data_IF_541675492078
#
_entry.id   IF_541675492078
#
_cell.length_a   1.000
_cell.length_b   1.000
_cell.length_c   1.000
_cell.angle_alpha   90.00
_cell.angle_beta   90.00
_cell.angle_gamma   90.00
#
_symmetry.space_group_name_H-M   'P 1'
#
loop_
_entity.id
_entity.type
_entity.pdbx_description
1 polymer ?
#
# COMPACT_ATOMS: atom_id res chain seq x y z
N UNK A 1 35.05 -15.70 -10.51
CA UNK A 1 34.12 -14.93 -11.53
C UNK A 1 33.60 -15.67 -12.88
N UNK A 2 32.43 -16.28 -12.22
CA UNK A 2 31.44 -16.28 -13.26
C UNK A 2 30.27 -15.13 -13.06
N UNK A 3 29.51 -15.26 -14.04
CA UNK A 3 28.70 -14.22 -14.58
C UNK A 3 27.30 -14.25 -13.63
N UNK A 4 27.14 -13.09 -12.76
CA UNK A 4 25.94 -13.24 -11.64
C UNK A 4 24.94 -12.45 -11.82
N UNK A 5 25.12 -11.47 -12.81
CA UNK A 5 23.52 -10.86 -13.31
C UNK A 5 23.15 -10.06 -14.43
N UNK A 6 22.33 -10.19 -14.82
CA UNK A 6 22.65 -8.47 -16.34
C UNK A 6 21.20 -7.92 -15.31
N UNK A 7 21.25 -6.69 -15.38
CA UNK A 7 20.75 -5.51 -15.33
C UNK A 7 20.69 -4.80 -16.54
N UNK A 8 19.59 -4.26 -16.84
CA UNK A 8 19.04 -3.30 -17.68
C UNK A 8 18.97 -2.37 -17.34
N UNK A 9 19.47 -1.15 -17.74
CA UNK A 9 19.59 -0.12 -17.57
C UNK A 9 18.76 0.99 -18.57
N UNK A 10 17.94 1.65 -17.65
CA UNK A 10 16.91 2.96 -18.99
C UNK A 10 17.76 4.09 -18.94
N UNK A 11 18.29 4.88 -19.97
CA UNK A 11 18.50 6.38 -19.70
C UNK A 11 17.89 7.16 -19.47
N UNK A 12 17.66 7.73 -17.74
CA UNK A 12 16.59 9.55 -17.84
C UNK A 12 17.54 10.17 -18.19
N UNK A 13 17.18 11.15 -19.23
CA UNK A 13 18.20 12.60 -19.63
C UNK A 13 17.22 13.67 -19.32
N UNK A 14 16.85 13.72 -17.66
CA UNK A 14 16.33 14.87 -17.17
C UNK A 14 17.12 16.25 -16.91
N UNK A 15 18.76 16.01 -16.53
CA UNK A 15 19.01 17.03 -16.10
C UNK A 15 20.56 17.24 -16.59
N UNK A 16 20.62 16.36 -17.63
CA UNK A 16 21.76 17.14 -18.44
C UNK A 16 23.15 15.69 -18.34
N UNK A 17 22.66 15.00 -16.96
CA UNK A 17 23.43 13.35 -16.68
C UNK A 17 22.16 12.66 -17.24
N UNK A 18 23.47 11.63 -17.31
CA UNK A 18 22.42 10.24 -17.95
C UNK A 18 22.16 9.31 -16.12
N UNK A 19 21.54 9.75 -16.39
CA UNK A 19 20.72 8.21 -15.10
C UNK A 19 20.74 7.19 -15.75
N UNK A 20 21.22 6.37 -15.04
CA UNK A 20 21.30 4.51 -15.25
C UNK A 20 20.39 3.89 -14.02
N UNK A 21 19.25 3.31 -14.09
CA UNK A 21 18.65 2.88 -13.22
C UNK A 21 17.92 1.66 -13.75
N UNK A 22 18.26 0.18 -13.04
CA UNK A 22 18.26 -0.74 -13.28
C UNK A 22 16.93 -1.52 -12.29
N UNK A 23 16.15 -2.37 -12.59
CA UNK A 23 14.97 -2.93 -12.25
C UNK A 23 15.73 -3.89 -10.90
N UNK A 24 15.17 -3.82 -9.72
CA UNK A 24 16.02 -4.49 -9.21
C UNK A 24 14.71 -5.02 -8.02
N UNK A 25 14.93 -6.49 -7.98
CA UNK A 25 13.59 -7.43 -7.27
C UNK A 25 14.76 -7.80 -6.04
N UNK A 26 14.70 -7.31 -5.28
CA UNK A 26 15.93 -8.66 -4.30
C UNK A 26 15.30 -10.22 -3.95
N UNK A 27 14.79 -10.71 -4.51
CA UNK A 27 13.93 -11.98 -4.47
C UNK A 27 14.33 -13.15 -5.41
N UNK A 28 14.69 -12.39 -6.61
CA UNK A 28 14.90 -13.09 -7.90
C UNK A 28 16.62 -12.64 -7.77
N UNK A 29 17.13 -11.70 -7.31
CA UNK A 29 18.04 -11.18 -7.52
C UNK A 29 19.32 -11.15 -6.01
N UNK A 30 18.78 -12.13 -5.14
CA UNK A 30 19.19 -12.58 -4.07
C UNK A 30 21.49 -12.83 -4.14
N UNK A 31 21.12 -13.69 -5.31
CA UNK A 31 23.28 -14.13 -5.50
C UNK A 31 23.67 -12.30 -5.48
N UNK A 32 23.32 -11.83 -6.28
CA UNK A 32 23.53 -10.11 -6.84
C UNK A 32 24.04 -9.66 -5.17
N UNK A 33 22.70 -9.44 -4.84
CA UNK A 33 22.96 -8.75 -3.65
C UNK A 33 23.70 -9.11 -2.53
N UNK A 34 24.13 -10.59 -1.99
CA UNK A 34 24.53 -11.33 -1.39
C UNK A 34 26.45 -11.13 -2.03
N UNK A 35 26.49 -10.69 -3.29
CA UNK A 35 27.86 -10.35 -3.55
C UNK A 35 28.23 -9.40 -3.82
N UNK A 36 27.62 -8.60 -3.39
CA UNK A 36 27.62 -7.08 -3.81
C UNK A 36 28.07 -6.85 -2.81
N UNK A 37 27.48 -7.61 -1.17
CA UNK A 37 27.76 -7.42 0.35
C UNK A 37 29.22 -7.50 0.50
N UNK A 38 29.40 -8.63 -0.08
CA UNK A 38 30.76 -9.58 0.48
C UNK A 38 31.81 -9.31 -0.53
N UNK A 39 31.24 -8.83 -1.55
CA UNK A 39 32.58 -8.10 -2.63
C UNK A 39 33.67 -6.91 -2.29
N UNK A 40 34.95 -7.06 -3.00
CA UNK A 40 35.46 -5.91 -2.70
C UNK A 40 35.59 -4.57 -3.87
N UNK A 41 35.02 -5.17 -5.63
CA UNK A 41 34.94 -4.77 -6.88
C UNK A 41 34.12 -5.36 -7.57
N UNK A 42 32.93 -4.82 -8.70
CA UNK A 42 32.60 -4.90 -9.45
C UNK A 42 32.99 -4.29 -10.66
N UNK A 43 33.00 -5.36 -12.06
CA UNK A 43 32.92 -4.06 -13.44
C UNK A 43 31.36 -3.86 -14.01
N UNK A 44 31.43 -3.07 -14.71
CA UNK A 44 30.37 -2.84 -15.36
C UNK A 44 30.08 -2.46 -16.93
N UNK A 45 29.94 -3.33 -17.15
CA UNK A 45 30.29 -3.19 -18.17
C UNK A 45 28.97 -3.33 -19.09
N UNK A 46 29.20 -1.82 -20.23
CA UNK A 46 28.07 -0.83 -20.56
C UNK A 46 28.54 -1.14 -22.51
N UNK A 47 27.69 -1.43 -22.81
CA UNK A 47 27.01 -1.59 -24.73
C UNK A 47 26.82 -0.31 -25.27
N UNK A 48 27.84 0.43 -25.46
CA UNK A 48 27.16 1.53 -26.84
C UNK A 48 27.35 1.32 -28.31
N UNK A 49 26.37 2.29 -28.82
CA UNK A 49 26.57 1.86 -30.37
C UNK A 49 27.93 2.06 -31.20
N UNK A 50 29.03 2.76 -30.56
CA UNK A 50 30.47 3.22 -31.19
C UNK A 50 31.28 2.28 -30.11
N UNK A 51 30.83 1.06 -29.05
CA UNK A 51 31.56 0.14 -28.99
C UNK A 51 31.12 -0.20 -27.41
N UNK A 52 31.74 -0.95 -27.17
CA UNK A 52 31.71 -1.85 -25.11
C UNK A 52 33.04 -1.07 -24.29
N UNK A 53 32.17 -0.45 -23.34
CA UNK A 53 33.14 0.25 -22.28
C UNK A 53 33.13 -0.30 -20.96
N UNK A 54 33.77 -0.75 -20.28
CA UNK A 54 34.12 -1.76 -19.25
C UNK A 54 34.11 -0.49 -18.40
N UNK A 55 33.83 -0.69 -16.78
CA UNK A 55 33.80 0.62 -15.83
C UNK A 55 33.88 -0.59 -14.48
N UNK A 56 35.37 -0.25 -13.73
CA UNK A 56 35.78 -0.70 -12.16
C UNK A 56 35.35 0.31 -11.36
N UNK A 57 34.51 -0.63 -10.58
CA UNK A 57 34.24 0.28 -9.44
C UNK A 57 34.67 -0.67 -8.18
N UNK A 58 35.17 0.20 -6.97
CA UNK A 58 35.36 -0.30 -5.73
C UNK A 58 33.42 -0.43 -4.81
N UNK A 59 33.50 -1.35 -4.24
CA UNK A 59 32.10 -2.25 -3.55
C UNK A 59 32.63 -1.69 -1.69
N UNK A 60 33.63 -0.54 -1.83
CA UNK A 60 33.49 -0.29 -0.13
C UNK A 60 32.06 0.46 0.30
N UNK A 61 31.91 -0.32 1.08
CA UNK A 61 30.30 0.51 2.07
C UNK A 61 29.41 0.09 1.39
N UNK A 62 29.28 -0.69 0.65
CA UNK A 62 28.19 -1.54 -0.17
C UNK A 62 27.43 -2.22 0.39
N UNK A 63 28.14 -3.30 1.15
CA UNK A 63 26.80 -3.56 2.70
C UNK A 63 26.47 -3.11 3.36
N UNK A 64 26.99 -1.74 3.35
CA UNK A 64 26.59 -0.76 4.49
C UNK A 64 24.98 -0.12 4.08
N UNK A 65 25.25 0.10 2.67
CA UNK A 65 23.85 0.43 2.24
C UNK A 65 22.84 0.05 1.85
N UNK A 66 23.49 -1.42 1.16
CA UNK A 66 22.40 -2.29 0.78
C UNK A 66 21.80 -2.86 2.40
N UNK A 67 22.32 -3.02 3.35
CA UNK A 67 21.76 -3.12 4.54
C UNK A 67 21.02 -2.20 4.94
N UNK A 68 21.27 -1.27 4.78
CA UNK A 68 20.38 0.21 4.93
C UNK A 68 19.51 0.41 4.38
N UNK A 69 19.11 0.03 2.67
CA UNK A 69 18.27 -0.26 1.75
C UNK A 69 17.66 -1.22 2.12
N UNK A 70 17.76 -2.37 2.05
CA UNK A 70 16.98 -3.27 2.42
C UNK A 70 16.34 -3.28 4.25
N UNK A 71 16.75 -2.42 5.12
CA UNK A 71 15.91 -2.50 5.79
C UNK A 71 14.97 -1.31 6.31
N UNK A 72 14.80 -0.46 5.28
CA UNK A 72 14.09 0.52 4.97
C UNK A 72 13.04 0.47 3.92
N UNK A 73 13.31 0.31 2.57
CA UNK A 73 12.75 -0.46 1.62
C UNK A 73 12.08 -1.87 1.65
N UNK A 74 10.58 -1.53 2.05
CA UNK A 74 9.72 -2.52 1.87
C UNK A 74 9.65 -3.86 0.78
N UNK A 75 10.75 -4.73 1.35
CA UNK A 75 10.45 -6.02 -0.07
C UNK A 75 9.29 -6.20 -0.62
N UNK A 76 9.51 -6.09 -2.14
CA UNK A 76 8.08 -6.35 -2.67
C UNK A 76 7.10 -7.43 -2.59
N UNK A 77 5.92 -7.73 -2.20
CA UNK A 77 5.02 -9.06 -2.08
C UNK A 77 5.15 -9.67 -3.29
N UNK A 78 5.65 -11.36 -2.73
CA UNK A 78 5.39 -11.98 -3.38
C UNK A 78 4.23 -12.03 -4.33
N UNK A 79 3.84 -12.67 -5.91
CA UNK A 79 2.62 -13.11 -6.16
C UNK A 79 2.41 -13.92 -5.60
N UNK A 80 0.59 -13.70 -5.92
CA UNK A 80 -0.01 -14.37 -4.74
C UNK A 80 -0.80 -15.54 -5.70
N UNK A 81 -1.62 -16.59 -6.01
CA UNK A 81 -2.60 -16.85 -6.64
C UNK A 81 -3.85 -16.52 -6.44
N UNK A 82 -4.76 -16.60 -4.96
CA UNK A 82 -5.73 -15.93 -4.06
C UNK A 82 -5.34 -14.83 -3.16
N UNK A 83 -5.54 -13.39 -3.64
CA UNK A 83 -5.47 -12.38 -2.25
C UNK A 83 -6.24 -12.66 -1.29
N UNK A 84 -7.38 -12.58 -1.66
CA UNK A 84 -8.74 -12.79 -0.50
C UNK A 84 -8.30 -13.96 0.26
N UNK A 85 -8.09 -15.07 -0.20
CA UNK A 85 -8.08 -16.14 1.20
C UNK A 85 -6.68 -15.46 1.74
N UNK A 86 -5.32 -15.26 0.87
CA UNK A 86 -4.54 -14.63 2.20
C UNK A 86 -5.02 -13.59 3.43
N UNK A 87 -5.60 -12.52 2.44
CA UNK A 87 -6.08 -11.64 3.54
C UNK A 87 -6.97 -12.01 4.63
N UNK A 88 -7.47 -12.73 4.03
CA UNK A 88 -8.87 -13.30 4.94
C UNK A 88 -8.20 -14.22 6.55
N UNK A 89 -6.74 -14.77 5.99
CA UNK A 89 -6.46 -15.48 6.86
C UNK A 89 -5.50 -14.72 7.84
N UNK A 90 -4.79 -13.63 7.30
CA UNK A 90 -4.64 -12.48 8.16
C UNK A 90 -4.96 -11.90 9.15
N UNK A 91 -7.00 -12.03 8.42
CA UNK A 91 -7.90 -10.94 9.13
C UNK A 91 -8.43 -12.22 10.12
N UNK A 92 -8.50 -13.22 9.93
CA UNK A 92 -9.10 -14.40 11.33
C UNK A 92 -8.04 -14.40 12.56
N UNK A 93 -5.99 -14.88 11.73
CA UNK A 93 -5.25 -14.42 12.91
C UNK A 93 -5.28 -13.45 13.57
N UNK A 94 -5.65 -12.39 13.17
CA UNK A 94 -5.75 -10.90 14.10
C UNK A 94 -6.89 -10.75 15.07
N UNK A 95 -7.94 -11.65 14.68
CA UNK A 95 -9.15 -11.75 15.21
C UNK A 95 -9.06 -12.80 16.59
N UNK A 96 -8.81 -13.89 16.21
CA UNK A 96 -8.16 -15.01 16.64
C UNK A 96 -7.14 -14.71 18.31
N UNK A 97 -5.94 -13.90 17.87
CA UNK A 97 -5.51 -13.18 18.78
C UNK A 97 -6.16 -12.19 20.15
N UNK A 98 -7.44 -11.91 19.61
CA UNK A 98 -8.32 -10.63 20.24
C UNK A 98 -9.50 -11.71 21.00
N UNK A 99 -9.37 -12.93 21.07
CA UNK A 99 -10.14 -14.41 21.77
C UNK A 99 -11.60 -13.98 20.88
N UNK A 100 -11.68 -13.61 19.51
CA UNK A 100 -12.62 -12.98 18.42
C UNK A 100 -12.83 -14.49 17.10
N UNK A 101 -13.34 -14.19 16.62
CA UNK A 101 -14.47 -14.76 15.08
C UNK A 101 -14.27 -13.99 14.06
N UNK A 102 -14.16 -14.40 12.51
CA UNK A 102 -14.42 -13.65 11.94
C UNK A 102 -15.86 -13.85 11.42
N UNK A 103 -16.63 -12.75 11.02
CA UNK A 103 -18.33 -12.92 10.06
C UNK A 103 -17.69 -12.17 8.53
N UNK A 104 -18.27 -12.53 7.22
CA UNK A 104 -18.20 -12.05 6.20
C UNK A 104 -19.31 -11.51 5.88
N UNK A 105 -18.74 -9.76 5.74
CA UNK A 105 -19.88 -8.69 5.34
C UNK A 105 -19.30 -8.71 3.54
N UNK A 106 -21.09 -8.52 2.44
CA UNK A 106 -20.62 -8.05 1.65
C UNK A 106 -19.24 -7.20 0.79
N UNK A 107 -18.62 -7.55 -0.48
CA UNK A 107 -18.16 -6.59 -1.11
C UNK A 107 -16.14 -6.79 -0.07
N UNK A 108 -16.06 -7.62 0.28
CA UNK A 108 -14.95 -8.51 1.03
C UNK A 108 -13.51 -8.24 -0.31
N UNK A 109 -14.40 -9.04 -1.34
CA UNK A 109 -13.48 -8.92 -2.71
C UNK A 109 -14.28 -8.13 -3.68
N UNK A 110 -13.51 -7.43 -4.78
CA UNK A 110 -13.81 -6.55 -5.57
C UNK A 110 -13.06 -6.84 -6.93
N UNK A 111 -13.39 -6.95 -8.09
CA UNK A 111 -12.97 -7.28 -9.50
C UNK A 111 -13.09 -5.86 -10.23
N UNK A 112 -11.81 -5.36 -10.68
CA UNK A 112 -11.77 -3.96 -11.74
C UNK A 112 -10.65 -4.42 -12.42
N UNK A 113 -10.50 -3.66 -13.66
CA UNK A 113 -9.08 -2.91 -13.88
C UNK A 113 -8.77 -2.06 -13.78
N UNK A 114 -7.61 -1.93 -12.65
CA UNK A 114 -7.17 -0.85 -12.17
C UNK A 114 -6.30 -0.38 -12.50
N UNK A 115 -4.86 -1.02 -13.77
CA UNK A 115 -3.68 -0.17 -13.93
C UNK A 115 -4.63 -0.26 -15.93
N UNK A 116 -5.16 -0.58 -16.43
CA UNK A 116 -6.01 -0.42 -17.86
C UNK A 116 -5.10 -1.41 -18.46
N UNK A 117 -4.83 -2.53 -18.37
CA UNK A 117 -4.19 -3.64 -18.98
C UNK A 117 -4.84 -4.76 -19.33
N UNK A 118 -6.71 -4.27 -19.30
CA UNK A 118 -7.62 -4.99 -19.58
C UNK A 118 -7.10 -6.51 -18.63
N UNK A 119 -6.48 -6.71 -17.33
CA UNK A 119 -6.89 -8.25 -16.64
C UNK A 119 -7.70 -7.68 -15.29
N UNK A 120 -8.11 -8.24 -15.21
CA UNK A 120 -9.21 -7.77 -13.58
C UNK A 120 -8.46 -8.02 -12.73
N UNK A 121 -7.40 -6.79 -11.90
CA UNK A 121 -7.19 -6.60 -10.85
C UNK A 121 -8.25 -7.13 -9.47
N UNK A 122 -7.54 -6.95 -8.08
CA UNK A 122 -8.42 -7.49 -6.96
C UNK A 122 -8.17 -6.33 -6.60
N UNK A 123 -9.27 -5.79 -5.58
CA UNK A 123 -9.64 -5.13 -4.45
C UNK A 123 -10.03 -5.68 -3.19
N UNK A 124 -9.36 -5.88 -1.91
CA UNK A 124 -9.86 -6.61 -1.15
C UNK A 124 -10.20 -5.46 0.15
N UNK A 125 -11.27 -5.12 0.74
CA UNK A 125 -11.96 -4.06 1.53
C UNK A 125 -12.02 -5.35 2.75
N UNK A 126 -11.16 -5.28 3.68
CA UNK A 126 -10.37 -5.31 5.10
C UNK A 126 -11.74 -5.60 6.23
N UNK A 127 -12.49 -4.11 6.42
CA UNK A 127 -13.88 -4.04 7.20
C UNK A 127 -14.96 -4.87 6.62
N UNK A 128 -15.15 -5.57 5.43
CA UNK A 128 -15.97 -6.75 4.99
C UNK A 128 -15.72 -7.92 6.33
N UNK A 129 -14.81 -8.18 6.31
CA UNK A 129 -14.32 -9.18 7.16
C UNK A 129 -14.05 -8.90 8.91
N UNK A 130 -15.64 -9.09 9.59
CA UNK A 130 -15.87 -8.25 10.83
C UNK A 130 -15.57 -9.33 11.98
N UNK A 131 -14.53 -8.65 12.79
CA UNK A 131 -14.09 -9.52 14.17
C UNK A 131 -15.37 -9.36 15.01
N UNK A 132 -15.58 -10.33 15.82
CA UNK A 132 -16.36 -10.57 16.83
C UNK A 132 -16.37 -9.88 18.14
N UNK A 133 -14.96 -9.82 17.97
CA UNK A 133 -14.44 -8.62 19.85
C UNK A 133 -13.79 -7.39 19.40
N UNK A 134 -13.91 -6.95 17.84
CA UNK A 134 -13.08 -5.66 18.00
C UNK A 134 -13.92 -5.15 16.09
N UNK A 135 -15.49 -5.13 16.10
CA UNK A 135 -16.05 -4.96 14.60
C UNK A 135 -15.06 -3.50 13.97
N UNK A 136 -14.28 -2.95 14.75
CA UNK A 136 -13.09 -2.24 13.80
C UNK A 136 -12.10 -2.54 13.70
N UNK A 137 -11.64 -4.02 13.96
CA UNK A 137 -10.47 -4.31 13.51
C UNK A 137 -9.46 -3.82 12.70
N UNK A 138 -10.15 -3.45 11.51
CA UNK A 138 -9.03 -3.24 10.24
C UNK A 138 -9.88 -1.16 10.41
N UNK A 139 -10.72 -1.15 10.80
CA UNK A 139 -10.93 0.61 10.85
C UNK A 139 -10.48 1.30 11.47
N UNK A 140 -10.29 2.97 11.09
CA UNK A 140 -9.56 3.57 12.43
C UNK A 140 -10.34 4.89 11.55
N UNK A 141 -10.11 6.31 12.35
CA UNK A 141 -10.39 7.43 11.80
C UNK A 141 -9.99 8.01 10.84
N UNK A 142 -8.80 7.41 10.07
CA UNK A 142 -8.36 7.29 8.51
C UNK A 142 -9.57 6.37 7.52
N UNK A 143 -10.29 5.98 7.59
CA UNK A 143 -11.06 4.83 7.30
C UNK A 143 -10.83 3.91 7.47
N UNK A 144 -10.86 2.87 6.48
CA UNK A 144 -10.52 1.26 6.50
C UNK A 144 -8.88 0.87 5.67
N UNK A 145 -8.79 -0.21 6.03
CA UNK A 145 -7.64 -0.89 5.28
C UNK A 145 -8.23 -1.27 4.11
N UNK A 146 -7.82 -1.29 2.81
CA UNK A 146 -8.14 -1.30 1.47
C UNK A 146 -6.67 -2.28 0.88
N UNK A 147 -6.45 -2.85 0.70
CA UNK A 147 -5.73 -4.08 -0.23
C UNK A 147 -5.93 -4.15 -1.45
N UNK A 148 -5.00 -3.10 -2.55
CA UNK A 148 -4.94 -3.78 -3.94
C UNK A 148 -4.07 -4.86 -4.54
N UNK A 149 -4.52 -5.29 -5.39
CA UNK A 149 -3.42 -6.36 -5.98
C UNK A 149 -3.40 -6.35 -7.86
N UNK A 150 -2.71 -6.17 -7.88
CA UNK A 150 -2.54 -6.37 -9.51
C UNK A 150 -2.49 -7.42 -10.09
N UNK A 151 -3.40 -7.48 -11.38
CA UNK A 151 -2.64 -9.03 -11.86
C UNK A 151 -1.68 -9.10 -12.66
N UNK A 152 -0.79 -10.07 -12.81
CA UNK A 152 0.20 -10.66 -13.52
C UNK A 152 0.38 -11.40 -14.04
N UNK A 153 1.49 -11.98 -14.87
CA UNK A 153 1.28 -13.30 -15.47
C UNK A 153 2.10 -14.21 -14.44
N UNK A 154 2.46 -14.22 -13.27
CA UNK A 154 2.67 -15.04 -12.35
C UNK A 154 1.59 -14.88 -11.08
N UNK A 155 0.13 -14.23 -11.29
CA UNK A 155 -0.45 -14.35 -9.91
C UNK A 155 -0.65 -12.79 -9.93
N UNK A 156 -1.12 -12.27 -8.11
CA UNK A 156 -1.22 -11.30 -8.21
C UNK A 156 -0.73 -10.68 -7.14
N UNK A 157 0.05 -9.15 -7.43
CA UNK A 157 1.60 -9.10 -6.78
C UNK A 157 0.96 -7.32 -5.66
N UNK A 158 0.69 -7.37 -4.30
CA UNK A 158 0.43 -6.53 -3.86
C UNK A 158 0.97 -5.14 -3.69
N UNK A 159 0.28 -4.30 -4.43
CA UNK A 159 0.70 -3.28 -4.69
C UNK A 159 0.54 -2.11 -3.35
N UNK A 160 -0.77 -1.88 -2.98
CA UNK A 160 -0.52 -1.27 -1.90
C UNK A 160 -1.94 -1.96 -0.96
N UNK A 161 -1.69 -1.58 0.73
CA UNK A 161 -2.55 -2.15 1.47
C UNK A 161 -2.17 -1.15 2.61
N UNK A 162 -3.49 -0.11 2.81
CA UNK A 162 -3.37 1.02 4.09
C UNK A 162 -4.71 0.97 4.68
N UNK A 163 -4.81 1.69 5.54
CA UNK A 163 -6.22 2.66 5.82
C UNK A 163 -6.60 3.77 4.74
N UNK A 164 -7.06 3.54 3.92
CA UNK A 164 -7.68 4.81 3.19
C UNK A 164 -9.30 4.90 3.28
N UNK A 165 -9.67 6.44 3.12
CA UNK A 165 -10.87 6.99 3.15
C UNK A 165 -11.79 6.99 2.05
N UNK A 166 -11.04 6.79 0.62
CA UNK A 166 -11.41 6.40 -0.70
C UNK A 166 -10.22 6.50 -1.46
N UNK A 167 -10.90 5.58 -3.24
CA UNK A 167 -10.11 6.03 -3.80
C UNK A 167 -10.74 5.83 -5.27
N UNK A 168 -9.56 6.60 -6.14
CA UNK A 168 -10.69 6.41 -7.41
C UNK A 168 -9.43 6.16 -8.29
N UNK A 169 -10.32 5.37 -9.60
CA UNK A 169 -9.12 4.90 -10.61
C UNK A 169 -9.18 5.68 -11.82
N UNK A 170 -7.96 6.44 -12.75
CA UNK A 170 -8.49 6.82 -13.73
C UNK A 170 -7.48 6.12 -14.77
N UNK A 171 -8.08 6.28 -16.30
CA UNK A 171 -7.93 5.92 -17.25
C UNK A 171 -5.81 6.35 -17.73
N UNK A 172 -5.33 5.06 -17.81
CA UNK A 172 -3.94 4.73 -18.14
C UNK A 172 -2.96 4.50 -17.24
N UNK A 173 -3.77 4.17 -15.86
CA UNK A 173 -3.49 3.56 -14.70
C UNK A 173 -3.01 4.18 -14.03
N UNK A 174 -3.98 5.42 -13.32
CA UNK A 174 -3.52 6.10 -12.48
C UNK A 174 -4.77 5.83 -11.06
N UNK A 175 -4.34 6.09 -9.89
CA UNK A 175 -4.70 5.48 -9.33
C UNK A 175 -4.43 6.39 -7.90
N UNK A 176 -5.71 7.11 -7.51
CA UNK A 176 -5.74 8.20 -6.34
C UNK A 176 -6.16 7.39 -5.43
N UNK A 177 -5.64 7.75 -3.64
CA UNK A 177 -6.03 7.20 -3.06
C UNK A 177 -5.97 8.69 -1.46
N UNK A 178 -7.18 8.74 -1.37
CA UNK A 178 -7.53 9.70 -0.21
C UNK A 178 -7.10 9.04 1.23
N UNK A 179 -6.58 9.62 1.85
CA UNK A 179 -5.78 9.19 3.08
C UNK A 179 -6.09 10.22 4.24
N UNK A 180 -5.61 10.02 5.36
CA UNK A 180 -5.54 10.18 6.68
C UNK A 180 -4.28 11.67 6.35
N UNK A 181 -4.23 13.08 7.07
CA UNK A 181 -3.21 13.79 6.94
C UNK A 181 -1.66 13.07 7.20
N UNK A 182 -2.04 12.54 8.47
CA UNK A 182 -0.53 12.03 8.69
C UNK A 182 0.29 11.58 7.36
N UNK A 183 -0.20 11.00 6.36
CA UNK A 183 0.24 10.12 5.09
C UNK A 183 0.99 10.96 4.83
N UNK A 184 0.43 12.75 4.40
CA UNK A 184 1.88 13.77 4.47
C UNK A 184 2.30 14.65 5.09
N UNK A 185 2.47 13.58 6.28
CA UNK A 185 3.17 14.75 7.22
C UNK A 185 2.05 15.42 7.78
N UNK A 186 0.95 15.70 8.00
CA UNK A 186 0.37 16.65 7.89
C UNK A 186 -0.89 15.81 9.95
N UNK A 187 -1.63 17.08 10.22
CA UNK A 187 -2.28 16.37 11.61
C UNK A 187 -3.58 15.34 11.27
N UNK A 188 -4.04 14.45 11.81
CA UNK A 188 -4.59 13.61 11.39
C UNK A 188 -5.75 13.52 10.42
N UNK A 189 -6.32 14.99 11.13
CA UNK A 189 -7.95 14.94 10.61
C UNK A 189 -7.51 15.90 9.48
N UNK A 190 -6.52 16.13 9.20
CA UNK A 190 -6.54 16.74 7.87
C UNK A 190 -6.56 15.81 6.56
N UNK A 191 -7.23 16.37 5.68
CA UNK A 191 -7.05 15.59 4.01
C UNK A 191 -5.94 15.35 3.81
N UNK A 192 -5.29 14.17 3.04
CA UNK A 192 -4.44 13.83 2.01
C UNK A 192 -5.01 13.15 0.49
N UNK A 193 -4.28 13.56 -0.39
CA UNK A 193 -4.79 12.75 -1.17
C UNK A 193 -3.36 12.69 -2.15
N UNK A 194 -3.53 11.21 -2.42
CA UNK A 194 -1.91 10.73 -3.43
C UNK A 194 -2.05 9.72 -4.31
N UNK A 195 -1.82 10.24 -5.68
CA UNK A 195 -1.63 10.29 -6.90
C UNK A 195 -0.66 8.81 -7.02
N UNK A 196 -1.06 7.57 -7.59
CA UNK A 196 0.03 6.92 -8.22
C UNK A 196 -0.14 6.72 -9.35
N UNK A 197 0.96 6.27 -10.31
CA UNK A 197 1.31 5.70 -11.76
C UNK A 197 1.15 4.19 -11.17
N UNK A 198 0.36 3.38 -11.98
CA UNK A 198 0.52 1.78 -11.23
C UNK A 198 0.56 0.92 -12.41
N UNK A 199 0.78 1.48 -13.93
CA UNK A 199 0.68 0.60 -15.38
C UNK A 199 2.11 -0.07 -14.83
N UNK A 200 3.31 0.28 -14.21
CA UNK A 200 4.61 -0.75 -14.05
C UNK A 200 3.96 -1.47 -12.71
N UNK A 201 5.33 -2.03 -12.60
CA UNK A 201 5.56 -3.31 -11.28
C UNK A 201 5.52 -2.98 -10.31
N UNK A 202 5.93 -1.50 -10.19
CA UNK A 202 5.66 -0.74 -8.61
C UNK A 202 5.16 0.54 -8.76
N UNK A 203 3.71 0.98 -7.67
CA UNK A 203 3.24 2.51 -7.70
C UNK A 203 4.55 3.44 -7.80
N UNK A 204 4.36 4.52 -8.57
CA UNK A 204 5.11 5.76 -8.87
C UNK A 204 4.23 6.77 -8.25
N UNK A 205 4.74 7.29 -7.06
CA UNK A 205 3.89 8.28 -6.42
C UNK A 205 4.40 9.43 -7.98
N UNK A 206 2.92 9.77 -8.32
CA UNK A 206 2.98 11.39 -9.58
C UNK A 206 2.55 12.49 -8.97
N UNK A 207 1.86 12.52 -7.50
CA UNK A 207 1.21 13.87 -6.82
C UNK A 207 0.78 13.88 -5.47
N UNK A 208 1.14 14.47 -5.14
CA UNK A 208 0.37 14.47 -3.27
C UNK A 208 0.29 15.60 -3.15
N UNK A 209 -1.12 15.93 -2.62
CA UNK A 209 -2.00 16.98 -2.31
C UNK A 209 -2.41 17.03 -0.44
N UNK A 210 -2.36 17.92 -0.04
CA UNK A 210 -2.33 17.76 1.47
C UNK A 210 -3.01 19.01 1.82
N UNK A 211 -3.54 19.25 3.24
CA UNK A 211 -4.52 19.76 3.69
C UNK A 211 -6.03 20.57 3.04
N UNK A 212 -6.37 21.52 2.74
CA UNK A 212 -7.65 22.38 2.61
C UNK A 212 -7.96 21.71 0.95
N UNK A 213 -6.50 22.09 0.66
CA UNK A 213 -6.86 21.74 -1.28
C UNK A 213 -7.23 20.40 -1.31
N UNK A 214 -6.77 18.92 -0.94
CA UNK A 214 -6.98 17.69 -0.91
C UNK A 214 -8.46 17.76 -0.04
N UNK A 215 -9.30 17.95 0.87
CA UNK A 215 -10.16 18.61 0.93
C UNK A 215 -11.53 18.69 -0.57
N UNK A 216 -10.70 19.60 -0.71
CA UNK A 216 -12.06 19.87 -2.59
C UNK A 216 -11.58 19.16 -3.50
N UNK A 217 -10.28 17.95 -3.70
CA UNK A 217 -10.52 17.14 -4.54
C UNK A 217 -10.82 15.87 -4.07
N UNK A 218 -10.99 15.66 -3.10
CA UNK A 218 -10.95 14.27 -1.87
C UNK A 218 -12.56 14.08 -3.08
N UNK A 219 -12.57 12.62 -3.19
CA UNK A 219 -14.09 12.51 -4.08
C UNK A 219 -14.93 12.24 -2.76
N UNK A 220 -16.18 13.17 -2.99
CA UNK A 220 -17.27 13.01 -2.25
C UNK A 220 -17.78 11.74 -2.32
N UNK A 221 -17.35 10.94 -1.38
CA UNK A 221 -17.29 9.44 -0.91
C UNK A 221 -18.63 9.04 -1.46
N UNK A 222 -19.09 7.83 -1.90
CA UNK A 222 -20.55 7.53 -3.00
C UNK A 222 -21.58 7.89 -1.52
N UNK A 223 -21.85 8.79 -1.85
CA UNK A 223 -22.78 9.86 -1.02
C UNK A 223 -23.81 8.69 -0.66
N UNK A 224 -23.29 8.83 0.91
CA UNK A 224 -24.07 7.66 2.33
C UNK A 224 -25.59 7.37 1.18
N UNK A 225 -26.03 6.58 0.45
CA UNK A 225 -26.79 5.75 -0.27
C UNK A 225 -27.72 6.11 0.64
N UNK A 226 -28.73 6.94 0.34
CA UNK A 226 -29.49 7.26 1.29
C UNK A 226 -30.05 6.43 2.18
N UNK A 227 -29.95 5.91 3.61
CA UNK A 227 -30.83 5.10 3.91
C UNK A 227 -32.57 5.87 3.76
N UNK A 228 -33.52 4.19 3.06
CA UNK A 228 -34.50 5.06 2.87
C UNK A 228 -35.35 6.09 3.78
N UNK A 229 -35.49 7.88 3.26
CA UNK A 229 -36.66 8.12 3.53
C UNK A 229 -37.72 7.59 2.93
N UNK A 230 -38.34 6.81 3.52
CA UNK A 230 -40.23 6.66 3.20
C UNK A 230 -40.15 6.53 1.91
N UNK A 231 -39.96 5.69 1.02
CA UNK A 231 -40.71 5.47 0.05
C UNK A 231 -42.45 5.25 0.53
N UNK A 232 -43.36 6.84 0.54
CA UNK A 232 -44.60 6.49 0.58
C UNK A 232 -45.44 6.20 -0.29
N UNK A 233 -45.62 5.07 -0.24
CA UNK A 233 -46.93 3.85 -1.59
C UNK A 233 -47.94 5.51 -1.53
N UNK A 234 -48.08 6.47 -2.10
CA UNK A 234 -49.81 7.27 -2.40
C UNK A 234 -50.05 6.05 -3.86
N UNK A 235 -51.04 5.42 -3.03
CA UNK A 235 -51.82 4.71 -3.97
C UNK A 235 -53.22 5.68 -4.28
N UNK A 236 -52.39 5.40 -6.37
CA UNK A 236 -53.53 6.70 -6.84
C UNK A 236 -55.17 6.07 -6.64
N UNK A 237 -55.54 6.75 -5.94
CA UNK A 237 -57.10 7.16 -5.84
C UNK A 237 -57.73 8.52 -6.71
N UNK A 238 -58.73 7.69 -7.79
CA UNK A 238 -59.43 8.69 -8.56
C UNK A 238 -59.56 10.16 -7.97
N UNK A 239 -59.34 11.37 -8.69
CA UNK A 239 -60.04 12.65 -9.20
C UNK A 239 -60.92 13.22 -7.66
N UNK A 240 -60.41 14.19 -6.59
CA UNK A 240 -61.22 15.43 -6.34
C UNK A 240 -60.55 16.50 -6.67
N UNK A 241 -60.61 17.08 -7.20
CA UNK A 241 -60.48 18.79 -6.94
C UNK A 241 -60.83 19.67 -6.13
N UNK A 242 -59.49 19.81 -4.81
CA UNK A 242 -60.11 21.12 -4.29
C UNK A 242 -59.59 22.49 -4.53
N UNK A 243 -60.25 23.02 -4.74
CA UNK A 243 -59.48 24.45 -4.96
C UNK A 243 -58.72 25.35 -3.82
N UNK A 244 -57.73 25.65 -3.93
CA UNK A 244 -57.18 26.67 -2.14
C UNK A 244 -57.87 27.65 -1.92
N UNK A 245 -58.50 27.90 -0.36
CA UNK A 245 -58.59 28.99 -0.27
C UNK A 245 -57.45 29.85 0.04
N UNK A 246 -57.16 31.10 -0.04
CA UNK A 246 -56.24 32.19 0.50
C UNK A 246 -56.37 32.35 1.84
N UNK A 247 -55.83 32.08 2.69
CA UNK A 247 -55.71 32.42 4.07
C UNK A 247 -54.81 33.54 4.16
N UNK A 248 -54.97 34.79 4.23
CA UNK A 248 -54.10 36.02 4.72
C UNK A 248 -53.51 35.70 6.05
N UNK A 249 -52.01 35.99 6.05
CA UNK A 249 -51.39 35.97 7.34
C UNK A 249 -51.01 37.25 7.74
N UNK A 250 -51.79 38.12 8.65
CA UNK A 250 -51.11 39.63 9.56
C UNK A 250 -50.23 39.37 10.75
N UNK A 251 -49.42 39.91 10.24
CA UNK A 251 -48.13 40.09 11.69
C UNK A 251 -48.48 40.78 12.93
N UNK A 252 -47.85 40.01 13.79
CA UNK A 252 -47.52 40.90 15.20
C UNK A 252 -48.04 39.85 16.37
N UNK A 253 -46.88 39.33 16.83
CA UNK A 253 -46.84 39.53 18.41
C UNK A 253 -45.38 39.20 19.17
N UNK A 254 -44.23 40.39 19.19
CA UNK A 254 -43.33 39.83 19.94
C UNK A 254 -43.59 39.24 21.42
N UNK A 255 -43.27 38.09 21.75
CA UNK A 255 -43.22 37.23 23.06
C UNK A 255 -41.33 37.21 23.59
N UNK A 256 -41.12 37.97 24.74
CA UNK A 256 -40.08 38.00 25.18
C UNK A 256 -39.98 36.53 25.85
N UNK A 257 -38.88 35.62 25.71
CA UNK A 257 -38.16 34.53 26.38
C UNK A 257 -37.85 35.18 27.19
N UNK A 258 -38.39 34.48 28.45
CA UNK A 258 -37.57 34.79 30.10
C UNK A 258 -36.95 32.83 30.20
N UNK A 259 -35.51 33.61 30.41
CA UNK A 259 -34.87 32.25 30.97
C UNK A 259 -34.97 31.96 32.44
N UNK A 260 -35.51 30.66 32.51
CA UNK A 260 -35.70 30.39 33.60
C UNK A 260 -34.67 28.75 33.73
N UNK A 261 -33.60 29.11 34.41
CA UNK A 261 -32.44 28.12 35.51
C UNK A 261 -33.22 27.32 36.15
N UNK A 262 -33.18 26.07 35.80
CA UNK A 262 -33.32 25.30 37.11
C UNK A 262 -32.13 24.35 37.36
N UNK A 263 -31.93 23.89 38.91
CA UNK A 263 -30.63 23.27 39.22
C UNK A 263 -30.97 21.58 38.80
N UNK A 264 -30.14 21.10 38.59
CA UNK A 264 -29.95 19.45 38.80
C UNK A 264 -29.88 18.84 40.23
N UNK A 265 -30.72 18.04 40.63
CA UNK A 265 -31.02 16.72 41.52
C UNK A 265 -30.56 15.79 40.90
N UNK A 266 -29.05 14.90 41.33
CA UNK A 266 -28.77 13.72 40.94
C UNK A 266 -29.77 12.88 42.12
N UNK A 267 -29.90 11.86 41.78
CA UNK A 267 -30.46 10.55 42.35
C UNK A 267 -29.90 9.48 41.80
N UNK A 268 -29.21 8.49 43.00
CA UNK A 268 -28.69 7.46 42.40
C UNK A 268 -29.82 6.34 41.76
N UNK A 269 -29.42 5.74 40.60
CA UNK A 269 -30.12 4.83 40.22
C UNK A 269 -29.56 3.20 40.82
N UNK A 270 -30.63 2.82 41.30
CA UNK A 270 -30.49 1.14 41.90
C UNK A 270 -30.29 -0.36 40.89
N UNK A 271 -29.29 -0.99 41.40
CA UNK A 271 -28.88 -1.75 40.48
C UNK A 271 -29.55 -3.32 40.25
N UNK A 272 -30.18 -3.25 39.03
CA UNK A 272 -30.87 -4.08 38.09
C UNK A 272 -30.50 -5.72 38.80
N UNK A 273 -31.17 -6.88 38.94
CA UNK A 273 -30.99 -8.13 38.97
C UNK A 273 -30.44 -8.90 37.70
N UNK A 274 -29.27 -9.77 38.22
CA UNK A 274 -28.67 -10.37 37.13
C UNK A 274 -29.46 -11.20 36.32
N UNK A 275 -29.49 -11.58 34.78
CA UNK A 275 -30.42 -12.31 34.15
C UNK A 275 -29.62 -13.76 34.23
N UNK A 276 -30.25 -14.28 34.37
CA UNK A 276 -29.61 -16.06 34.53
C UNK A 276 -29.50 -16.81 33.07
N UNK A 277 -28.27 -17.30 33.42
CA UNK A 277 -27.88 -18.18 32.37
C UNK A 277 -28.64 -18.82 31.32
N UNK A 278 -28.61 -19.18 29.93
CA UNK A 278 -29.76 -20.05 29.13
C UNK A 278 -28.81 -21.28 29.56
N UNK A 279 -29.23 -22.85 29.79
CA UNK A 279 -29.27 -23.93 29.40
C UNK A 279 -28.92 -25.02 28.66
N UNK A 280 -28.22 -25.13 28.18
CA UNK A 280 -27.27 -26.21 27.50
C UNK A 280 -27.86 -27.42 27.04
N UNK A 281 -28.92 -27.15 26.02
CA UNK A 281 -29.80 -28.67 25.20
C UNK A 281 -28.62 -29.14 24.16
N UNK A 282 -28.41 -30.46 24.96
CA UNK A 282 -27.36 -31.10 23.51
C UNK A 282 -28.60 -31.62 22.48
N UNK A 283 -27.74 -31.38 21.89
CA UNK A 283 -28.37 -32.20 20.13
C UNK A 283 -28.11 -32.89 19.70
N UNK A 284 -28.70 -34.20 19.89
CA UNK A 284 -28.31 -35.62 19.51
C UNK A 284 -27.81 -35.69 17.98
N UNK A 285 -26.88 -36.48 17.91
CA UNK A 285 -26.19 -36.41 15.83
C UNK A 285 -27.47 -37.21 15.33
N UNK A 286 -27.99 -36.89 14.07
CA UNK A 286 -28.22 -36.99 13.00
C UNK A 286 -27.37 -38.03 11.92
N UNK A 287 -27.52 -38.87 11.04
CA UNK A 287 -26.42 -39.37 10.19
C UNK A 287 -26.60 -38.77 9.57
N UNK A 288 -25.54 -38.51 8.08
CA UNK A 288 -25.49 -37.43 6.88
C UNK A 288 -25.35 -38.32 6.34
N UNK A 289 -26.79 -38.18 5.37
CA UNK A 289 -26.86 -38.68 3.60
C UNK A 289 -26.03 -38.13 3.00
N UNK A 290 -25.11 -38.65 2.11
CA UNK A 290 -24.56 -38.21 1.15
C UNK A 290 -25.48 -38.00 -0.33
N UNK A 291 -25.58 -36.79 -1.07
CA UNK A 291 -26.54 -36.73 -2.15
C UNK A 291 -25.29 -37.35 -3.35
N UNK A 292 -26.50 -38.12 -4.82
CA UNK A 292 -25.45 -38.73 -5.54
C UNK A 292 -24.51 -37.93 -6.58
N UNK A 293 -23.93 -38.60 -7.40
CA UNK A 293 -23.12 -38.36 -8.56
C UNK A 293 -23.73 -37.88 -9.54
N UNK A 294 -24.19 -36.90 -9.54
CA UNK A 294 -24.52 -36.02 -10.85
C UNK A 294 -23.85 -35.87 -12.34
N UNK A 295 -24.50 -36.48 -13.34
CA UNK A 295 -24.03 -36.46 -14.92
C UNK A 295 -23.36 -35.42 -15.74
N UNK A 296 -22.39 -35.66 -16.48
CA UNK A 296 -21.73 -34.71 -17.33
C UNK A 296 -22.29 -34.26 -18.29
N UNK A 297 -22.28 -32.98 -18.21
CA UNK A 297 -23.32 -32.42 -19.89
C UNK A 297 -22.35 -32.41 -20.87
N UNK A 298 -23.73 -32.50 -22.61
CA UNK A 298 -23.30 -33.12 -23.57
C UNK A 298 -22.38 -31.65 -24.48
N UNK A 299 -21.61 -32.52 -25.18
CA UNK A 299 -21.20 -31.47 -26.12
C UNK A 299 -22.22 -30.82 -27.25
N UNK A 300 -21.87 -28.73 -26.72
CA UNK A 300 -22.42 -28.42 -28.06
C UNK A 300 -21.84 -28.32 -29.37
N UNK A 301 -22.75 -28.08 -30.63
CA UNK A 301 -22.46 -28.07 -31.65
C UNK A 301 -21.75 -26.36 -32.32
N UNK A 302 -20.12 -26.58 -32.58
CA UNK A 302 -19.63 -25.42 -32.97
C UNK A 302 -20.34 -24.56 -34.03
N UNK A 303 -20.64 -23.24 -33.67
CA UNK A 303 -21.27 -21.86 -34.75
C UNK A 303 -19.73 -21.68 -35.78
N UNK A 304 -19.78 -21.56 -36.82
CA UNK A 304 -18.77 -20.90 -37.15
C UNK A 304 -18.76 -19.56 -37.62
N UNK A 305 -17.79 -18.89 -37.15
CA UNK A 305 -17.59 -17.29 -36.89
C UNK A 305 -17.23 -17.17 -38.70
N UNK A 306 -17.73 -16.19 -39.30
CA UNK A 306 -17.43 -15.07 -40.66
C UNK A 306 -16.68 -14.60 -40.26
N UNK A 307 -14.98 -15.04 -41.10
CA UNK A 307 -13.99 -13.93 -41.14
C UNK A 307 -14.21 -12.52 -41.72
N UNK A 308 -13.99 -11.80 -40.84
CA UNK A 308 -13.99 -10.00 -41.20
C UNK A 308 -12.70 -9.73 -41.42
N UNK A 309 -12.30 -9.20 -42.67
CA UNK A 309 -10.92 -8.45 -43.23
C UNK A 309 -10.64 -7.42 -41.63
N UNK A 310 -9.19 -7.86 -41.38
CA UNK A 310 -8.96 -6.27 -40.71
C UNK A 310 -8.52 -5.22 -41.55
N UNK A 311 -8.97 -4.22 -40.17
CA UNK A 311 -8.21 -2.74 -40.78
C UNK A 311 -7.37 -3.12 -41.20
N UNK A 312 -6.22 -2.15 -41.51
CA UNK A 312 -4.93 -1.39 -41.62
C UNK A 312 -4.80 -0.73 -40.26
N UNK A 313 -3.76 -1.64 -40.15
CA UNK A 313 -2.78 -1.39 -37.98
C UNK A 313 -2.09 -0.06 -38.43
N UNK A 314 -1.84 0.63 -37.36
CA UNK A 314 -1.16 1.90 -37.32
C UNK A 314 0.21 1.61 -37.61
N UNK A 315 0.41 2.42 -37.88
CA UNK A 315 2.53 2.66 -38.32
C UNK A 315 3.56 1.99 -37.36
N UNK A 316 4.35 0.98 -36.86
CA UNK A 316 5.30 0.90 -36.12
C UNK A 316 5.49 2.30 -35.51
N UNK A 317 5.31 2.07 -34.28
CA UNK A 317 5.86 2.97 -32.84
C UNK A 317 7.52 2.06 -33.41
N UNK A 318 8.47 3.21 -33.41
CA UNK A 318 10.04 2.95 -33.60
C UNK A 318 10.29 2.06 -31.79
N UNK A 319 10.95 0.69 -31.88
CA UNK A 319 11.02 -0.16 -31.37
C UNK A 319 12.00 0.48 -30.39
N UNK A 320 12.19 0.78 -28.57
CA UNK A 320 12.83 1.67 -27.77
C UNK A 320 14.56 0.58 -28.48
N UNK A 321 15.76 1.33 -28.03
CA UNK A 321 16.76 0.93 -28.29
C UNK A 321 16.98 0.01 -27.14
N UNK A 322 16.82 -1.50 -26.94
CA UNK A 322 17.10 -2.50 -25.95
C UNK A 322 18.82 -2.34 -26.01
N UNK A 323 19.42 -1.44 -24.90
CA UNK A 323 20.40 -1.63 -24.28
C UNK A 323 20.84 -2.88 -23.40
N UNK A 324 21.41 -3.97 -24.02
CA UNK A 324 21.73 -4.95 -23.50
C UNK A 324 22.57 -5.24 -22.47
N UNK A 325 23.06 -5.26 -21.81
CA UNK A 325 24.01 -4.61 -20.35
C UNK A 325 24.67 -6.16 -19.97
N UNK A 326 25.67 -6.70 -20.13
CA UNK A 326 26.29 -8.23 -19.36
C UNK A 326 27.35 -7.52 -18.29
N UNK A 327 27.40 -8.44 -17.06
CA UNK A 327 28.12 -8.97 -16.31
C UNK A 327 29.23 -8.10 -15.06
N UNK A 328 28.85 -8.82 -14.01
CA UNK A 328 29.43 -8.08 -12.75
C UNK A 328 30.49 -9.25 -12.60
N UNK A 329 31.69 -8.83 -12.61
CA UNK A 329 32.82 -10.11 -11.95
C UNK A 329 33.01 -10.29 -10.32
N UNK A 330 32.76 -10.46 -9.65
CA UNK A 330 33.81 -10.66 -7.86
C UNK A 330 34.87 -11.11 -8.93
N UNK A 331 36.12 -10.38 -8.56
CA UNK A 331 37.57 -10.93 -8.06
C UNK A 331 37.75 -10.82 -6.29
N UNK A 332 37.48 -12.25 -6.15
CA UNK A 332 37.96 -12.64 -4.12
C UNK A 332 39.71 -12.83 -4.50
N UNK A 333 40.75 -11.56 -4.40
CA UNK A 333 41.59 -11.47 -3.72
C UNK A 333 42.09 -12.54 -2.41
N UNK A 334 42.00 -13.61 -2.20
CA UNK A 334 42.62 -14.03 -1.16
C UNK A 334 43.04 -13.30 -0.08
N UNK A 335 43.29 -12.53 1.17
CA UNK A 335 43.83 -11.96 1.90
C UNK A 335 45.50 -12.33 1.91
N UNK A 336 46.44 -12.10 1.53
CA UNK A 336 48.17 -12.14 1.64
C UNK A 336 48.09 -12.16 3.36
N UNK A 337 48.85 -13.14 3.19
CA UNK A 337 49.61 -13.65 4.69
C UNK A 337 50.40 -12.98 5.61
N UNK A 338 49.74 -12.28 6.49
CA UNK A 338 50.43 -11.06 6.98
C UNK A 338 52.23 -11.94 7.66
N UNK A 339 52.68 -10.90 7.20
CA UNK A 339 54.39 -10.98 7.50
C UNK A 339 54.35 -10.55 9.11
N UNK A 340 55.03 -11.78 9.75
CA UNK A 340 55.55 -12.12 11.17
C UNK A 340 56.32 -10.38 11.48
N UNK A 341 55.87 -9.39 11.93
CA UNK A 341 56.66 -8.40 12.83
C UNK A 341 56.70 -8.32 14.10
N UNK A 342 57.93 -7.82 14.45
CA UNK A 342 58.60 -8.99 16.23
C UNK A 342 57.42 -8.28 17.35
N UNK A 343 57.54 -8.93 18.38
CA UNK A 343 56.78 -8.75 19.20
C UNK A 343 56.68 -7.32 19.87
N UNK A 344 55.04 -6.88 20.22
CA UNK A 344 55.19 -5.78 21.23
C UNK A 344 54.92 -6.32 22.53
N UNK A 345 55.43 -5.56 23.72
CA UNK A 345 55.45 -5.18 24.94
C UNK A 345 54.19 -5.81 25.63
N UNK A 346 53.81 -6.85 26.33
CA UNK A 346 52.65 -6.40 27.44
C UNK A 346 52.60 -5.37 28.63
N UNK A 347 51.74 -4.56 28.79
CA UNK A 347 51.62 -3.65 29.68
C UNK A 347 50.60 -4.01 30.51
N UNK A 348 50.46 -4.15 31.54
CA UNK A 348 49.09 -4.95 32.39
C UNK A 348 48.31 -3.64 32.95
N UNK A 349 46.72 -3.89 32.37
CA UNK A 349 45.84 -3.38 32.82
C UNK A 349 45.18 -3.76 34.17
N UNK A 350 44.98 -3.24 35.41
CA UNK A 350 44.21 -3.58 36.51
C UNK A 350 42.45 -3.49 36.30
N UNK A 351 41.91 -4.24 36.43
CA UNK A 351 40.34 -4.15 36.13
C UNK A 351 40.48 -3.72 37.37
N UNK A 352 38.96 -2.55 37.67
CA UNK A 352 38.54 -1.78 38.88
C UNK A 352 37.26 -2.25 38.52
N UNK A 353 36.49 -3.45 39.49
CA UNK A 353 35.24 -3.52 39.83
C UNK A 353 34.15 -2.19 39.96
N UNK A 354 33.74 -1.76 38.84
CA UNK A 354 32.39 -1.22 39.48
C UNK A 354 31.22 -0.43 38.25
N UNK A 355 29.75 -0.60 38.22
CA UNK A 355 28.48 -0.26 37.58
C UNK A 355 28.97 -0.47 36.25
N UNK A 356 28.02 -1.31 35.76
CA UNK A 356 27.40 -2.19 34.53
C UNK A 356 26.95 -1.11 33.38
N UNK A 357 27.28 -0.98 32.10
CA UNK A 357 26.46 0.11 31.31
C UNK A 357 24.89 -0.10 30.89
N UNK A 358 24.22 0.97 31.70
CA UNK A 358 22.81 0.95 30.78
C UNK A 358 23.10 1.39 29.74
N UNK A 359 23.23 0.85 28.42
CA UNK A 359 22.79 1.05 27.24
C UNK A 359 21.63 2.19 26.61
N UNK A 360 21.85 3.50 26.97
CA UNK A 360 20.91 4.69 26.00
C UNK A 360 21.79 4.79 25.33
N UNK A 361 21.91 4.43 24.36
CA UNK A 361 22.63 5.19 22.98
C UNK A 361 22.03 6.54 23.45
N UNK A 362 23.11 7.76 23.78
CA UNK A 362 23.48 8.93 23.64
C UNK A 362 23.96 9.17 22.10
N UNK A 363 22.66 9.01 21.05
CA UNK A 363 22.64 9.87 19.45
C UNK A 363 23.04 11.49 20.55
N UNK A 364 23.98 11.41 19.54
CA UNK A 364 23.70 13.12 20.40
C UNK A 364 23.25 14.00 18.55
N UNK A 365 23.53 15.32 18.81
CA UNK A 365 22.46 16.14 17.84
C UNK A 365 22.32 15.80 16.73
N UNK A 366 21.69 15.32 16.08
CA UNK A 366 21.39 15.35 15.00
C UNK A 366 22.01 16.36 14.01
N UNK A 367 23.04 16.10 12.98
CA UNK A 367 24.41 16.67 12.72
C UNK A 367 22.69 18.20 11.90
N UNK A 368 23.05 19.21 12.43
CA UNK A 368 22.25 20.59 11.72
C UNK A 368 22.77 20.78 10.48
N UNK A 369 21.41 20.27 8.89
CA UNK A 369 21.85 20.51 7.64
C UNK A 369 22.08 22.24 7.09
N UNK A 370 22.68 22.50 6.45
CA UNK A 370 22.87 23.60 6.01
C UNK A 370 21.68 24.26 5.58
N UNK A 371 21.38 25.67 5.37
CA UNK A 371 20.18 26.74 5.40
C UNK A 371 20.02 26.11 4.05
N UNK A 372 19.02 26.02 3.18
CA UNK A 372 19.08 25.64 1.99
C UNK A 372 19.04 24.19 1.11
N UNK A 373 19.37 23.48 2.07
CA UNK A 373 19.01 21.68 1.99
C UNK A 373 17.84 21.56 2.11
N UNK A 374 17.40 20.89 1.04
CA UNK A 374 15.78 19.89 0.72
C UNK A 374 15.92 18.56 0.67
N UNK A 375 14.85 17.98 0.95
CA UNK A 375 14.57 17.10 0.68
C UNK A 375 13.76 16.91 -0.22
N UNK A 376 13.96 16.26 -1.65
CA UNK A 376 12.54 16.17 -2.00
C UNK A 376 11.98 14.71 -2.45
N UNK A 377 10.24 14.58 -1.91
CA UNK A 377 9.53 13.75 -1.89
C UNK A 377 10.26 12.22 -2.60
N UNK A 378 11.22 12.81 -3.60
CA UNK A 378 11.21 11.51 -3.92
C UNK A 378 12.80 10.80 -3.93
N UNK A 379 13.26 11.28 -2.25
CA UNK A 379 14.59 10.52 -1.34
C UNK A 379 15.51 11.55 -1.80
N UNK A 380 15.17 12.57 -2.67
CA UNK A 380 16.83 13.12 -3.42
C UNK A 380 16.96 14.42 -2.70
N UNK A 381 18.48 14.87 -2.07
CA UNK A 381 18.85 15.69 -1.23
C UNK A 381 19.30 16.52 -2.56
N UNK A 382 18.60 18.09 -2.14
CA UNK A 382 18.76 19.11 -2.61
C UNK A 382 19.20 20.20 -2.58
N UNK A 383 20.89 20.21 -2.81
CA UNK A 383 21.92 21.23 -2.15
C UNK A 383 21.95 22.20 -3.07
N UNK A 384 21.94 23.37 -2.78
CA UNK A 384 22.19 24.77 -3.76
C UNK A 384 23.64 24.97 -3.86
N UNK A 385 23.38 25.17 -5.20
CA UNK A 385 24.85 25.76 -6.35
C UNK A 385 25.84 26.35 -5.70
N UNK A 386 25.91 27.24 -4.88
CA UNK A 386 26.36 28.02 -4.04
C UNK A 386 27.22 28.35 -2.71
N UNK A 387 26.42 26.40 -2.60
CA UNK A 387 27.22 26.07 -1.22
C UNK A 387 28.19 24.93 -1.67
N UNK A 388 29.48 26.10 -2.01
CA UNK A 388 30.58 25.51 -1.99
C UNK A 388 31.52 25.16 -0.80
N UNK A 389 31.46 23.77 -1.00
CA UNK A 389 32.25 23.36 0.53
C UNK A 389 31.96 21.67 0.09
#
# INVERSE_FOLDING_TARGET
GGDVGVMSFAPHAADGHTRLTAAFDPRVHEEVVDLLQRGLRASLRLDWPDGTREVEMGLNGSSDALYTVMQTCPMPSPPVDNPASLVLGEVVAACEALDGTVAMDQGFERREDLDGDGREDLVIDYAAAVCSSSPTLNCSTGGCTVGFFLARDTGYVRMFSDVIRGYEVFPGGFLALDMHGTACGLYGFEACRKVFDIAGDAPVLVEEIAGPEAETVTIAGPAEAGVDAGATVVAMSDGVTVEPEAVAVEPGAETAVETAVAPAAETPAEPAPAAAAPEVVAVEDAPVEAPAEAAAPAEAPAVATAETAPAPGPAPVPEPEEMTVATVSPEVTPPAAPEAGPAAATVPVAFGDEDGPTSRHDAGPAPTLPEGVRFNGDGTLLVPEDSGQ
#
